data_IF_702916998643
#
_entry.id   IF_702916998643
#
_cell.length_a   1.000
_cell.length_b   1.000
_cell.length_c   1.000
_cell.angle_alpha   90.00
_cell.angle_beta   90.00
_cell.angle_gamma   90.00
#
_symmetry.space_group_name_H-M   'P 1'
#
loop_
_entity.id
_entity.type
_entity.pdbx_description
1 polymer ?
#
# COMPACT_ATOMS: atom_id res chain seq x y z
N UNK A 1 -48.05 14.54 22.04
CA UNK A 1 -47.93 13.84 21.30
C UNK A 1 -46.89 12.71 21.07
N UNK A 2 -46.70 12.00 21.51
CA UNK A 2 -45.19 10.80 21.37
C UNK A 2 -45.26 10.38 19.84
N UNK A 3 -43.75 11.25 19.96
CA UNK A 3 -42.96 10.71 18.42
C UNK A 3 -41.87 9.95 18.29
N UNK A 4 -42.01 8.50 17.95
CA UNK A 4 -41.22 7.37 18.22
C UNK A 4 -39.50 7.84 17.21
N UNK A 5 -38.54 7.29 18.65
CA UNK A 5 -37.22 7.05 17.68
C UNK A 5 -37.23 5.55 16.37
N UNK A 6 -36.34 6.19 15.68
CA UNK A 6 -35.81 4.89 14.68
C UNK A 6 -34.75 5.25 14.20
N UNK A 7 -33.67 4.04 15.38
CA UNK A 7 -33.00 2.91 15.10
C UNK A 7 -32.14 2.99 14.28
N UNK A 8 -31.55 2.89 15.05
CA UNK A 8 -29.82 2.10 14.81
C UNK A 8 -29.48 1.24 13.95
N UNK A 9 -29.11 1.37 12.62
CA UNK A 9 -28.85 -0.15 11.85
C UNK A 9 -28.16 -0.64 12.35
N UNK A 10 -27.57 -1.93 12.24
CA UNK A 10 -26.57 -3.21 12.83
C UNK A 10 -25.29 -2.77 12.32
N UNK A 11 -24.18 -2.24 12.77
CA UNK A 11 -23.33 -2.96 12.60
C UNK A 11 -23.01 -4.40 11.98
N UNK A 12 -22.50 -4.58 11.10
CA UNK A 12 -22.51 -5.67 10.24
C UNK A 12 -20.86 -6.54 10.36
N UNK A 13 -20.76 -7.52 11.43
CA UNK A 13 -20.03 -7.96 11.85
C UNK A 13 -19.62 -9.32 10.78
N UNK A 14 -18.94 -8.87 9.95
CA UNK A 14 -18.98 -9.81 8.85
C UNK A 14 -17.51 -10.39 9.05
N UNK A 15 -16.77 -11.64 9.49
CA UNK A 15 -15.73 -12.43 9.35
C UNK A 15 -16.09 -12.64 8.19
N UNK A 16 -14.43 -13.04 7.40
CA UNK A 16 -14.36 -13.75 6.23
C UNK A 16 -12.44 -13.68 5.95
N UNK A 17 -12.09 -14.54 6.56
CA UNK A 17 -11.00 -15.32 6.15
C UNK A 17 -10.64 -15.40 4.93
N UNK A 18 -10.00 -14.36 4.05
CA UNK A 18 -9.36 -14.67 2.98
C UNK A 18 -7.98 -14.25 2.23
N UNK A 19 -6.97 -15.50 2.62
CA UNK A 19 -5.58 -15.44 2.60
C UNK A 19 -5.94 -15.10 0.96
N UNK A 20 -5.11 -13.92 0.22
CA UNK A 20 -4.60 -13.86 -0.56
C UNK A 20 -3.03 -13.89 -0.25
N UNK A 21 -2.62 -14.49 -0.44
CA UNK A 21 -1.63 -15.47 -1.72
C UNK A 21 -0.37 -14.22 -1.88
N UNK A 22 0.89 -14.19 -1.10
CA UNK A 22 2.13 -13.46 -1.75
C UNK A 22 2.28 -13.91 -2.98
N UNK A 23 1.88 -13.34 -4.40
CA UNK A 23 2.59 -13.57 -5.63
C UNK A 23 3.97 -12.64 -5.69
N UNK A 24 4.55 -13.29 -4.91
CA UNK A 24 6.04 -13.63 -5.36
C UNK A 24 5.90 -13.62 -6.55
N UNK A 25 6.20 -12.53 -7.58
CA UNK A 25 6.41 -12.98 -8.97
C UNK A 25 7.87 -13.15 -9.39
N UNK A 26 8.19 -14.47 -9.19
CA UNK A 26 9.45 -14.54 -9.36
C UNK A 26 9.63 -13.86 -10.79
N UNK A 27 11.27 -13.29 -10.69
CA UNK A 27 11.58 -13.11 -12.44
C UNK A 27 12.01 -14.08 -13.01
N UNK A 28 11.60 -14.60 -14.15
CA UNK A 28 11.50 -15.37 -15.33
C UNK A 28 11.95 -14.64 -16.26
N UNK A 29 12.67 -14.70 -17.70
CA UNK A 29 13.61 -15.43 -18.03
C UNK A 29 14.91 -15.30 -19.03
N UNK A 30 15.80 -14.74 -18.34
CA UNK A 30 17.08 -14.66 -19.67
C UNK A 30 17.42 -15.88 -20.01
N UNK A 31 17.21 -16.57 -21.39
CA UNK A 31 17.84 -18.14 -21.49
C UNK A 31 18.47 -18.02 -22.54
N UNK A 32 20.29 -17.17 -22.10
CA UNK A 32 20.79 -17.77 -23.76
C UNK A 32 22.69 -18.60 -23.11
N UNK A 33 22.44 -19.62 -22.97
CA UNK A 33 24.10 -19.86 -22.93
C UNK A 33 24.96 -19.90 -21.89
N UNK A 34 24.97 -20.96 -21.09
CA UNK A 34 26.15 -21.53 -20.04
C UNK A 34 27.84 -21.19 -21.09
N UNK A 35 28.20 -20.19 -20.90
CA UNK A 35 29.90 -20.14 -21.70
C UNK A 35 31.03 -19.99 -20.36
N UNK A 36 31.76 -20.92 -20.33
CA UNK A 36 32.49 -21.47 -19.09
C UNK A 36 33.13 -20.36 -18.45
N UNK A 37 32.91 -20.46 -16.70
CA UNK A 37 33.61 -20.20 -15.63
C UNK A 37 35.00 -19.27 -15.82
N UNK A 38 34.53 -18.08 -15.88
CA UNK A 38 35.99 -16.44 -15.43
C UNK A 38 35.12 -15.60 -14.01
N UNK A 39 35.16 -15.88 -13.26
CA UNK A 39 34.52 -15.60 -12.05
C UNK A 39 35.26 -14.04 -11.54
N UNK A 40 35.05 -13.15 -12.66
CA UNK A 40 35.50 -11.86 -12.66
C UNK A 40 33.90 -11.58 -11.35
N UNK A 41 34.52 -10.51 -10.47
CA UNK A 41 33.67 -10.10 -9.70
C UNK A 41 32.98 -8.70 -10.88
N UNK A 42 31.82 -9.06 -11.25
CA UNK A 42 31.17 -7.93 -12.03
C UNK A 42 30.88 -7.11 -11.11
N UNK A 43 31.60 -6.07 -11.25
CA UNK A 43 30.75 -4.60 -10.38
C UNK A 43 29.17 -4.86 -10.86
N UNK A 44 28.79 -5.01 -9.72
CA UNK A 44 27.12 -4.79 -9.50
C UNK A 44 26.50 -3.64 -10.20
N UNK A 45 25.80 -3.74 -10.73
CA UNK A 45 25.31 -2.64 -12.31
C UNK A 45 24.28 -2.33 -11.05
N UNK A 46 25.18 -0.76 -11.04
CA UNK A 46 23.63 0.07 -10.55
C UNK A 46 22.43 0.15 -10.66
N UNK A 47 21.55 -0.53 -9.87
CA UNK A 47 20.28 -1.01 -9.84
C UNK A 47 19.86 0.14 -9.84
N UNK A 48 19.20 0.80 -10.75
CA UNK A 48 17.98 1.98 -10.67
C UNK A 48 17.34 2.35 -10.05
N UNK A 49 17.07 2.84 -9.05
CA UNK A 49 15.96 3.54 -7.67
C UNK A 49 15.19 2.72 -8.32
N UNK A 50 14.55 1.50 -7.69
CA UNK A 50 12.75 1.49 -8.52
C UNK A 50 11.76 2.81 -7.81
N UNK A 51 11.47 3.15 -8.04
CA UNK A 51 10.48 4.45 -7.81
C UNK A 51 9.06 3.27 -6.83
N UNK A 52 9.10 3.91 -6.11
CA UNK A 52 7.93 2.67 -5.31
C UNK A 52 6.77 3.42 -5.56
N UNK A 53 5.76 2.62 -5.65
CA UNK A 53 4.05 2.97 -5.55
C UNK A 53 3.09 2.65 -4.69
N UNK A 54 2.26 3.19 -4.56
CA UNK A 54 1.33 2.91 -3.42
C UNK A 54 0.05 2.31 -3.76
N UNK A 55 -0.79 1.41 -3.17
CA UNK A 55 -1.85 0.55 -4.18
C UNK A 55 -2.93 0.80 -2.63
N UNK A 56 -3.88 0.88 -3.55
CA UNK A 56 -5.48 0.52 -2.63
C UNK A 56 -6.24 -0.43 -3.52
N UNK A 57 -5.70 -1.44 -3.29
CA UNK A 57 -6.09 -2.70 -3.80
C UNK A 57 -5.57 -2.47 -5.72
N UNK A 58 -5.62 -1.23 -6.19
CA UNK A 58 -5.20 -1.29 -7.70
C UNK A 58 -3.92 0.13 -7.61
N UNK A 59 -2.98 -0.31 -8.46
CA UNK A 59 -1.98 0.58 -8.52
C UNK A 59 -2.36 2.37 -8.56
N UNK A 60 -2.00 3.04 -7.21
CA UNK A 60 -1.96 4.63 -7.17
C UNK A 60 -1.11 5.36 -8.23
N UNK A 61 -1.52 6.28 -9.33
CA UNK A 61 -0.87 7.15 -10.22
C UNK A 61 0.81 7.66 -9.14
N UNK A 62 0.47 7.67 -7.71
CA UNK A 62 1.72 8.50 -7.23
C UNK A 62 2.31 7.69 -6.28
N UNK A 63 3.58 8.26 -6.46
CA UNK A 63 5.01 7.46 -6.34
C UNK A 63 5.30 7.88 -4.62
N UNK A 64 5.63 7.09 -4.09
CA UNK A 64 6.23 6.88 -2.85
C UNK A 64 7.62 7.58 -2.20
N UNK A 65 8.20 7.08 -3.48
CA UNK A 65 9.92 7.62 -3.25
C UNK A 65 10.61 7.14 -2.22
N UNK A 66 9.91 5.53 -1.95
CA UNK A 66 10.70 4.24 -1.72
C UNK A 66 11.18 3.36 -2.44
N UNK A 67 11.91 2.42 -2.12
CA UNK A 67 12.68 1.58 -3.12
C UNK A 67 11.56 0.49 -3.41
N UNK A 68 10.48 0.53 -2.63
CA UNK A 68 9.53 -1.06 -2.38
C UNK A 68 7.83 -0.20 -2.65
N UNK A 69 7.52 -0.80 -3.48
CA UNK A 69 5.71 -0.89 -3.28
C UNK A 69 5.01 -0.87 -1.85
N UNK A 70 4.22 -0.71 -1.88
CA UNK A 70 3.32 -0.48 -0.26
C UNK A 70 1.92 -0.36 -0.55
N UNK A 71 1.12 -1.10 -0.05
CA UNK A 71 -0.50 -1.40 -0.27
C UNK A 71 -0.74 -1.38 1.07
N UNK A 72 -2.16 -0.75 0.84
CA UNK A 72 -2.94 -0.61 2.13
C UNK A 72 -4.47 -0.11 1.71
N UNK A 73 -5.17 0.16 3.14
CA UNK A 73 -6.46 0.65 3.11
C UNK A 73 -6.16 2.20 2.72
N UNK A 74 -5.81 2.79 2.39
CA UNK A 74 -5.12 4.24 2.13
C UNK A 74 -6.19 4.94 1.46
N UNK A 75 -7.25 6.01 2.46
CA UNK A 75 -7.78 6.86 2.32
C UNK A 75 -7.61 7.64 0.96
N UNK A 76 -8.36 8.11 0.52
CA UNK A 76 -8.26 8.96 -1.13
C UNK A 76 -8.71 9.76 -1.56
N UNK A 77 -8.49 10.47 -2.61
CA UNK A 77 -8.97 11.83 -2.69
C UNK A 77 -10.27 11.85 -3.81
N UNK A 78 -10.63 12.50 -3.86
CA UNK A 78 -12.34 12.20 -4.43
C UNK A 78 -12.26 11.80 -5.70
N UNK A 79 -11.07 11.57 -6.56
CA UNK A 79 -10.86 10.79 -8.12
C UNK A 79 -10.52 9.86 -7.82
N UNK A 80 -9.86 9.26 -6.26
CA UNK A 80 -8.99 8.14 -6.36
C UNK A 80 -7.80 7.67 -7.06
N UNK A 81 -6.85 9.14 -7.09
CA UNK A 81 -5.72 8.73 -7.85
C UNK A 81 -4.35 9.13 -6.63
N UNK A 82 -4.55 9.81 -5.44
CA UNK A 82 -3.88 10.19 -4.77
C UNK A 82 -4.49 9.74 -3.13
N UNK A 83 -3.32 9.70 -2.42
CA UNK A 83 -3.69 9.65 -0.68
C UNK A 83 -3.95 11.52 -0.27
N UNK A 84 -4.84 10.60 0.41
CA UNK A 84 -5.62 11.84 0.74
C UNK A 84 -5.08 12.26 2.43
N UNK A 85 -4.64 13.69 2.99
CA UNK A 85 -3.98 14.34 4.07
C UNK A 85 -4.84 14.74 4.86
N UNK A 86 -6.03 15.15 4.12
CA UNK A 86 -6.74 16.63 5.30
C UNK A 86 -6.64 17.16 6.37
N UNK A 87 -5.34 17.91 5.78
CA UNK A 87 -4.66 18.68 7.12
C UNK A 87 -5.59 19.25 8.07
N UNK A 88 -6.89 19.86 7.48
CA UNK A 88 -7.63 20.78 8.19
C UNK A 88 -9.17 20.44 8.79
N UNK A 89 -9.18 19.06 8.48
CA UNK A 89 -10.63 19.09 8.70
C UNK A 89 -10.97 18.30 10.14
N UNK A 90 -11.97 18.82 10.37
CA UNK A 90 -12.96 18.04 11.64
C UNK A 90 -13.74 17.14 11.14
N UNK A 91 -14.21 16.07 12.52
CA UNK A 91 -15.39 14.99 12.00
C UNK A 91 -15.13 14.08 11.77
N UNK A 92 -15.45 13.20 10.69
CA UNK A 92 -15.06 12.27 9.95
C UNK A 92 -13.93 12.40 9.01
N UNK A 93 -14.02 13.69 8.43
CA UNK A 93 -12.97 13.76 8.07
C UNK A 93 -11.18 13.51 8.55
N UNK A 94 -11.34 14.21 9.63
CA UNK A 94 -10.12 13.94 10.95
C UNK A 94 -9.86 12.71 10.74
N UNK A 95 -10.95 11.57 11.55
CA UNK A 95 -10.34 10.50 11.19
C UNK A 95 -9.88 9.85 10.52
N UNK A 96 -10.15 9.76 9.07
CA UNK A 96 -9.68 9.76 7.81
C UNK A 96 -8.42 10.09 7.62
N UNK A 97 -8.09 11.06 8.38
CA UNK A 97 -7.00 11.78 7.80
C UNK A 97 -5.95 11.19 8.98
N UNK A 98 -6.05 11.08 10.35
CA UNK A 98 -5.33 10.21 11.27
C UNK A 98 -5.37 8.59 10.91
N UNK A 99 -6.65 8.07 10.11
CA UNK A 99 -5.91 6.25 9.61
C UNK A 99 -4.99 6.17 8.69
N UNK A 100 -4.55 7.78 7.85
CA UNK A 100 -3.56 7.37 7.00
C UNK A 100 -1.84 7.59 7.91
N UNK A 101 -2.67 8.61 8.17
CA UNK A 101 -1.51 9.25 9.28
C UNK A 101 -1.05 7.16 9.73
N UNK A 102 -1.24 7.14 10.48
CA UNK A 102 -1.61 5.49 11.47
C UNK A 102 -0.77 4.71 10.40
N UNK A 103 -1.55 4.34 9.79
CA UNK A 103 -0.98 3.18 8.46
C UNK A 103 0.19 3.88 8.36
N UNK A 104 1.01 4.26 7.63
CA UNK A 104 2.06 4.82 7.47
C UNK A 104 3.02 4.69 8.81
N UNK A 105 2.63 5.62 9.65
CA UNK A 105 3.68 5.76 10.69
C UNK A 105 3.86 4.28 11.40
N UNK A 106 2.72 3.78 11.62
CA UNK A 106 2.90 2.31 12.72
C UNK A 106 2.98 1.31 12.08
N UNK A 107 2.73 1.45 10.35
CA UNK A 107 2.85 -0.10 9.76
C UNK A 107 4.01 0.00 8.48
N UNK A 108 3.80 1.11 7.97
CA UNK A 108 4.95 0.99 6.68
C UNK A 108 6.48 1.21 7.02
N UNK A 109 6.47 2.46 7.97
CA UNK A 109 7.51 2.98 8.08
C UNK A 109 8.64 1.79 8.91
N UNK A 110 7.84 1.38 10.15
CA UNK A 110 8.42 0.07 10.96
C UNK A 110 8.76 -1.44 10.13
N UNK A 111 7.34 -1.71 9.09
CA UNK A 111 8.27 -2.79 8.25
C UNK A 111 9.28 -2.60 7.02
N UNK A 112 9.49 -1.02 6.89
CA UNK A 112 10.61 -1.02 6.09
C UNK A 112 12.03 -0.68 6.24
N UNK A 113 11.93 -0.80 7.65
CA UNK A 113 13.32 -0.45 8.49
C UNK A 113 13.52 -1.79 9.63
N UNK A 114 12.94 -3.32 9.00
CA UNK A 114 13.24 -4.04 9.52
C UNK A 114 14.42 -4.80 8.94
#
# INVERSE_FOLDING_TARGET
ANSPTKADAPIASGGGETAAEVLLAPAAAAHTGEGPRGDAPQPASPSLPVAGRAFCFLPLPTETGLPVHANGYFELSANRRDIWHGDDMVGTGRLRSEWNTALVRDVVAPSYAQ
#
